data_IF_164001714841
#
_entry.id   IF_164001714841
#
_cell.length_a   1.000
_cell.length_b   1.000
_cell.length_c   1.000
_cell.angle_alpha   90.00
_cell.angle_beta   90.00
_cell.angle_gamma   90.00
#
_symmetry.space_group_name_H-M   'P 1'
#
loop_
_entity.id
_entity.type
_entity.pdbx_description
1 polymer ?
#
# COMPACT_ATOMS: atom_id res chain seq x y z
N UNK A 1 3.18 -23.69 13.01
CA UNK A 1 4.05 -24.76 12.63
C UNK A 1 5.45 -24.82 12.17
N UNK A 2 5.23 -23.85 11.75
CA UNK A 2 6.44 -23.13 10.87
C UNK A 2 7.25 -22.40 11.59
N UNK A 3 7.10 -21.64 12.39
CA UNK A 3 8.08 -20.63 13.46
C UNK A 3 7.82 -21.64 15.05
N UNK A 4 8.44 -21.17 16.31
CA UNK A 4 8.54 -21.18 17.75
C UNK A 4 8.43 -19.51 18.02
N UNK A 5 9.03 -18.44 17.37
CA UNK A 5 9.17 -17.41 17.59
C UNK A 5 9.27 -16.74 15.88
N UNK A 6 7.68 -15.80 15.88
CA UNK A 6 7.87 -14.58 14.40
C UNK A 6 8.52 -13.03 15.67
N UNK A 7 9.53 -13.06 15.10
CA UNK A 7 9.98 -11.50 15.46
C UNK A 7 9.64 -10.21 14.47
N UNK A 8 9.44 -11.15 13.10
CA UNK A 8 9.79 -9.37 11.73
C UNK A 8 8.59 -10.35 11.26
N UNK A 9 7.67 -9.78 9.88
CA UNK A 9 6.79 -9.44 9.23
C UNK A 9 6.74 -8.43 8.24
N UNK A 10 7.03 -8.61 6.80
CA UNK A 10 6.88 -7.75 5.84
C UNK A 10 5.51 -8.05 5.29
N UNK A 11 4.76 -6.79 5.20
CA UNK A 11 3.70 -7.34 4.35
C UNK A 11 3.96 -6.93 3.05
N UNK A 12 3.47 -7.94 1.98
CA UNK A 12 3.85 -7.03 0.31
C UNK A 12 3.09 -6.92 -0.41
N UNK A 13 2.78 -5.75 -0.55
CA UNK A 13 1.24 -6.39 -1.71
C UNK A 13 2.04 -5.33 -3.15
N UNK A 14 1.98 -6.49 -4.09
CA UNK A 14 2.64 -6.13 -5.56
C UNK A 14 1.60 -5.92 -6.03
N UNK A 15 0.62 -4.45 -6.78
CA UNK A 15 0.01 -5.06 -7.95
C UNK A 15 0.72 -4.09 -8.85
N UNK A 16 1.38 -5.20 -10.27
CA UNK A 16 1.66 -4.96 -11.47
C UNK A 16 0.57 -5.09 -12.66
N UNK A 17 -0.65 -4.94 -12.50
CA UNK A 17 -1.70 -4.87 -13.59
C UNK A 17 -1.47 -3.11 -14.28
N UNK A 18 -1.67 -3.78 -15.72
CA UNK A 18 -1.69 -2.41 -16.43
C UNK A 18 -3.26 -2.20 -17.04
N UNK A 19 -4.32 -1.55 -16.76
CA UNK A 19 -5.41 -1.41 -17.24
C UNK A 19 -5.86 -0.72 -18.20
N UNK A 20 -4.36 0.29 -18.37
CA UNK A 20 -4.32 1.09 -20.02
C UNK A 20 -5.11 2.37 -19.69
N UNK A 21 -5.12 3.16 -18.27
CA UNK A 21 -5.35 4.37 -17.96
C UNK A 21 -4.10 4.94 -17.40
N UNK A 22 -3.67 6.38 -17.60
CA UNK A 22 -2.39 6.85 -16.69
C UNK A 22 -2.56 6.78 -15.53
N UNK A 23 -3.89 7.26 -14.92
CA UNK A 23 -4.19 7.41 -13.50
C UNK A 23 -5.57 6.47 -13.36
N UNK A 24 -5.46 5.38 -12.07
CA UNK A 24 -6.89 5.14 -12.11
C UNK A 24 -6.64 4.34 -10.87
N UNK A 25 -7.52 3.82 -9.82
CA UNK A 25 -7.67 2.96 -8.90
C UNK A 25 -7.95 1.80 -8.63
N UNK A 26 -7.10 0.81 -8.27
CA UNK A 26 -8.56 -0.83 -8.62
C UNK A 26 -9.33 -0.91 -7.49
N UNK A 27 -9.49 -0.07 -6.28
CA UNK A 27 -10.44 -0.04 -5.80
C UNK A 27 -11.02 1.44 -5.52
N UNK A 28 -11.52 2.05 -4.26
CA UNK A 28 -12.39 2.74 -4.21
C UNK A 28 -11.14 3.90 -4.08
N UNK A 29 -11.54 5.04 -4.57
CA UNK A 29 -10.55 6.01 -5.00
C UNK A 29 -10.42 6.64 -4.04
N UNK A 30 -11.22 7.52 -2.93
CA UNK A 30 -10.67 8.22 -1.89
C UNK A 30 -10.06 7.39 -0.41
N UNK A 31 -10.26 6.30 -0.66
CA UNK A 31 -9.89 5.28 0.18
C UNK A 31 -7.70 4.98 -0.26
N UNK A 32 -7.44 4.86 -1.49
CA UNK A 32 -6.48 4.58 -2.27
C UNK A 32 -5.47 6.35 -2.06
N UNK A 33 -6.31 6.95 -2.58
CA UNK A 33 -5.49 8.52 -2.86
C UNK A 33 -5.20 8.77 -1.32
N UNK A 34 -5.89 8.49 0.00
CA UNK A 34 -6.06 9.51 1.15
C UNK A 34 -4.58 7.95 1.73
N UNK A 35 -4.67 6.70 1.54
CA UNK A 35 -3.69 5.50 2.38
C UNK A 35 -2.20 6.19 1.29
N UNK A 36 -2.24 6.28 -0.13
CA UNK A 36 -1.29 6.93 -0.48
C UNK A 36 -0.28 8.22 0.09
N UNK A 37 -0.91 9.06 0.28
CA UNK A 37 -1.17 10.62 0.70
C UNK A 37 -0.44 11.12 2.17
N UNK A 38 -1.20 9.93 3.39
CA UNK A 38 -1.10 9.83 4.23
C UNK A 38 0.30 9.77 4.72
N UNK A 39 0.68 9.89 6.13
CA UNK A 39 1.35 9.45 6.86
C UNK A 39 2.08 8.27 6.86
N UNK A 40 3.08 7.23 6.45
CA UNK A 40 3.35 5.93 6.73
C UNK A 40 3.50 6.13 8.47
N UNK A 41 3.40 4.41 8.66
CA UNK A 41 3.75 3.86 10.16
C UNK A 41 3.91 2.47 10.17
N UNK A 42 4.76 1.94 11.02
CA UNK A 42 4.89 0.48 10.81
C UNK A 42 5.24 0.23 12.53
N UNK A 43 4.93 -0.85 13.56
CA UNK A 43 5.48 -1.48 14.40
C UNK A 43 7.21 -1.76 14.54
N UNK A 44 7.49 -1.23 15.64
CA UNK A 44 9.15 -1.41 16.07
C UNK A 44 9.34 -1.42 17.65
N UNK A 45 9.85 -2.46 17.94
CA UNK A 45 10.43 -2.55 19.17
C UNK A 45 9.36 -2.24 20.55
N UNK A 46 7.73 -2.35 20.05
CA UNK A 46 7.03 -1.83 21.39
C UNK A 46 6.27 -0.61 21.10
N UNK A 47 6.55 -0.28 19.98
CA UNK A 47 6.37 1.32 19.56
C UNK A 47 5.84 1.66 17.86
N UNK A 48 4.70 2.30 17.81
CA UNK A 48 4.80 3.05 16.58
C UNK A 48 5.50 3.78 15.75
N UNK A 49 5.75 3.66 14.55
CA UNK A 49 7.38 4.81 14.15
C UNK A 49 6.25 5.14 13.15
N UNK A 50 5.99 6.43 12.78
CA UNK A 50 5.77 7.58 12.01
C UNK A 50 6.89 7.85 10.75
N UNK A 51 6.48 8.03 9.33
CA UNK A 51 6.96 8.10 8.43
C UNK A 51 6.41 9.60 7.36
N UNK A 52 7.19 10.32 6.83
CA UNK A 52 6.60 11.03 5.65
C UNK A 52 5.81 9.84 4.96
N UNK A 53 5.24 10.88 3.78
CA UNK A 53 4.43 10.30 3.21
C UNK A 53 5.19 9.65 2.30
N UNK A 54 4.98 8.04 1.70
CA UNK A 54 6.02 7.14 0.68
C UNK A 54 7.68 7.67 0.97
N UNK A 55 7.96 8.00 2.07
CA UNK A 55 9.24 8.36 2.71
C UNK A 55 10.49 6.92 2.49
N UNK A 56 9.63 5.69 2.92
CA UNK A 56 10.67 4.66 2.59
C UNK A 56 9.94 3.93 1.86
N UNK A 57 10.97 4.00 0.42
CA UNK A 57 10.89 3.31 -0.56
C UNK A 57 12.15 2.20 -0.83
N UNK A 58 11.76 0.96 -1.29
CA UNK A 58 12.42 -0.33 -1.34
C UNK A 58 12.27 -1.01 -2.93
N UNK A 59 13.28 -1.54 -3.41
CA UNK A 59 13.28 -2.54 -4.66
C UNK A 59 13.05 -3.40 -4.20
N UNK A 60 12.11 -4.66 -4.47
CA UNK A 60 12.07 -6.20 -4.25
C UNK A 60 11.94 -7.08 -5.63
N UNK A 61 12.19 -7.88 -5.52
CA UNK A 61 12.16 -8.58 -6.62
C UNK A 61 10.51 -10.06 -6.27
N UNK A 62 10.01 -9.66 -6.93
CA UNK A 62 8.39 -10.00 -6.89
C UNK A 62 8.79 -11.65 -7.61
N UNK A 63 8.58 -12.69 -6.96
CA UNK A 63 8.02 -14.09 -8.25
C UNK A 63 7.07 -13.76 -8.71
N UNK A 64 7.73 -14.30 -10.06
CA UNK A 64 6.73 -14.06 -11.31
C UNK A 64 6.25 -12.69 -11.74
N UNK A 65 6.79 -11.39 -10.91
CA UNK A 65 6.82 -10.19 -11.41
C UNK A 65 8.09 -9.71 -11.83
N UNK A 66 9.01 -9.81 -11.13
CA UNK A 66 10.30 -8.94 -11.35
C UNK A 66 10.68 -8.35 -10.26
N UNK A 67 11.36 -7.20 -10.61
CA UNK A 67 12.02 -6.20 -9.87
C UNK A 67 10.75 -5.11 -9.93
N UNK A 68 10.19 -4.39 -8.84
CA UNK A 68 9.40 -3.11 -8.61
C UNK A 68 10.01 -2.51 -7.23
N UNK A 69 9.83 -1.30 -7.09
CA UNK A 69 9.75 -0.19 -6.12
C UNK A 69 8.39 -0.70 -5.31
N UNK A 70 8.72 -0.51 -4.13
CA UNK A 70 7.70 -0.54 -3.00
C UNK A 70 7.91 0.33 -1.90
N UNK A 71 6.76 0.68 -1.31
CA UNK A 71 6.40 1.85 -0.53
C UNK A 71 6.06 1.45 0.57
N UNK A 72 6.77 1.86 1.91
CA UNK A 72 5.78 1.91 3.12
C UNK A 72 4.57 2.58 3.22
N UNK A 73 3.63 2.22 3.38
CA UNK A 73 2.41 2.53 4.19
C UNK A 73 2.06 2.34 5.17
N UNK A 74 1.20 2.92 6.20
CA UNK A 74 0.35 2.71 7.14
C UNK A 74 -0.82 1.29 6.76
N UNK A 75 -1.32 0.62 7.48
CA UNK A 75 -2.26 -0.21 6.96
C UNK A 75 -2.89 -1.19 8.03
N UNK A 76 -4.26 -1.26 7.95
CA UNK A 76 -4.95 -1.67 10.13
C UNK A 76 -4.89 -3.11 9.99
N UNK A 77 -4.52 -3.89 9.32
CA UNK A 77 -3.71 -5.37 9.99
C UNK A 77 -2.83 -5.10 10.70
N UNK A 78 -1.53 -4.31 10.54
CA UNK A 78 -0.85 -4.28 11.23
C UNK A 78 -1.17 -3.76 12.91
N UNK A 79 -2.09 -3.28 13.22
CA UNK A 79 -2.19 -2.54 14.16
C UNK A 79 -2.97 -4.49 14.89
N UNK A 80 -3.91 -5.31 14.58
CA UNK A 80 -4.07 -6.59 14.45
C UNK A 80 -2.94 -7.50 15.04
N UNK A 81 -1.66 -6.83 14.27
CA UNK A 81 -0.52 -8.64 13.96
C UNK A 81 0.22 -7.87 15.36
N UNK A 82 0.55 -6.35 15.47
CA UNK A 82 1.27 -6.10 16.59
C UNK A 82 0.61 -6.51 18.01
N UNK A 83 -0.44 -6.33 18.06
CA UNK A 83 -1.33 -6.39 19.29
C UNK A 83 -1.26 -8.56 19.97
N UNK A 84 -1.79 -9.39 18.62
CA UNK A 84 -1.60 -10.65 18.75
C UNK A 84 -0.53 -11.52 18.67
N UNK A 85 0.56 -11.03 18.13
CA UNK A 85 1.75 -11.63 17.98
C UNK A 85 2.90 -11.75 18.94
N UNK A 86 3.08 -12.28 19.95
CA UNK A 86 4.00 -12.45 21.17
C UNK A 86 5.35 -12.39 20.65
N UNK A 87 6.53 -11.40 20.94
CA UNK A 87 7.23 -11.73 20.67
C UNK A 87 7.75 -10.73 19.31
N UNK A 88 7.05 -10.13 18.51
CA UNK A 88 6.83 -9.36 17.53
C UNK A 88 7.73 -8.41 18.24
N UNK A 89 8.80 -7.92 16.89
CA UNK A 89 10.13 -6.63 17.19
C UNK A 89 9.37 -5.95 16.36
N UNK A 90 8.91 -6.05 14.78
CA UNK A 90 8.30 -5.28 13.65
C UNK A 90 7.92 -5.94 12.68
N UNK A 91 7.03 -5.25 12.14
CA UNK A 91 5.94 -5.47 11.53
C UNK A 91 5.47 -3.80 10.11
N UNK A 92 5.88 -3.93 8.98
CA UNK A 92 5.90 -3.26 7.94
C UNK A 92 5.06 -3.89 6.69
N UNK A 93 4.01 -2.55 6.31
CA UNK A 93 3.25 -3.12 5.02
C UNK A 93 3.85 -2.30 3.75
N UNK A 94 3.90 -2.49 2.58
CA UNK A 94 4.99 -2.04 2.14
C UNK A 94 3.92 -2.07 0.27
N UNK A 95 3.47 -1.64 -0.21
CA UNK A 95 2.60 -1.60 -1.66
C UNK A 95 3.74 -1.29 -2.68
N UNK A 96 3.10 -1.32 -4.17
CA UNK A 96 3.82 -1.12 -5.40
C UNK A 96 2.95 -0.18 -5.90
N UNK A 97 3.57 0.82 -6.80
CA UNK A 97 2.67 1.91 -7.54
C UNK A 97 3.23 1.78 -8.83
N UNK A 98 2.74 2.19 -9.82
CA UNK A 98 2.97 2.58 -11.19
C UNK A 98 3.72 4.10 -11.24
N UNK A 99 4.60 4.34 -11.84
CA UNK A 99 5.16 5.58 -11.67
C UNK A 99 4.23 6.71 -12.44
N UNK A 100 3.67 6.31 -13.34
CA UNK A 100 2.51 7.34 -13.98
C UNK A 100 1.28 7.46 -13.12
N UNK A 101 0.70 6.50 -12.02
CA UNK A 101 -0.14 6.84 -11.01
C UNK A 101 0.50 7.62 -9.99
N UNK A 102 1.89 7.17 -9.94
CA UNK A 102 2.41 8.66 -8.84
C UNK A 102 2.92 10.17 -9.41
N UNK A 103 3.27 10.02 -10.60
CA UNK A 103 3.12 11.53 -11.00
C UNK A 103 2.25 12.21 -11.50
N UNK A 104 1.27 11.63 -11.64
CA UNK A 104 -0.38 12.30 -11.74
C UNK A 104 -1.29 12.84 -10.43
N UNK A 105 -0.72 11.34 -9.08
CA UNK A 105 -1.37 11.92 -8.03
C UNK A 105 -0.46 12.70 -7.52
N UNK A 106 1.00 13.03 -7.58
CA UNK A 106 1.82 14.57 -7.23
C UNK A 106 0.66 15.54 -7.61
N UNK A 107 0.56 15.58 -9.16
CA UNK A 107 0.04 16.80 -9.77
C UNK A 107 -0.98 17.30 -9.25
N UNK A 108 -1.92 16.22 -8.69
CA UNK A 108 -3.73 16.29 -8.33
C UNK A 108 -3.21 17.04 -6.67
N UNK A 109 -2.17 16.52 -6.29
CA UNK A 109 -1.77 16.74 -4.93
C UNK A 109 -1.60 18.44 -4.95
N UNK A 110 -0.76 18.49 -5.47
CA UNK A 110 0.08 20.28 -5.57
C UNK A 110 -0.99 21.12 -6.25
N UNK A 111 -2.42 20.53 -6.94
CA UNK A 111 -3.46 21.73 -7.43
C UNK A 111 -4.29 21.46 -6.02
N UNK A 112 -4.37 20.81 -5.41
CA UNK A 112 -5.72 20.62 -4.23
C UNK A 112 -6.30 19.98 -4.59
N UNK A 113 -6.73 18.95 -5.44
CA UNK A 113 -7.83 18.03 -6.05
C UNK A 113 -8.00 16.69 -4.97
N UNK A 114 -6.64 16.51 -4.22
CA UNK A 114 -7.04 15.53 -3.24
C UNK A 114 -7.31 16.18 -1.63
N UNK A 115 -7.57 17.30 -1.56
CA UNK A 115 -8.39 17.95 -0.34
C UNK A 115 -9.58 17.48 -0.34
N UNK A 116 -9.73 17.22 1.15
CA UNK A 116 -11.27 16.84 1.76
C UNK A 116 -11.74 18.04 2.31
N UNK A 117 -11.15 19.05 2.07
CA UNK A 117 -11.78 20.42 2.83
C UNK A 117 -12.40 20.92 1.54
N UNK A 118 -13.41 21.46 2.11
CA UNK A 118 -14.57 22.28 0.95
C UNK A 118 -14.03 23.69 0.09
N UNK A 119 -14.19 23.44 -1.15
CA UNK A 119 -14.04 24.75 -1.34
C UNK A 119 -15.36 25.67 -2.00
N UNK A 120 -15.81 27.17 -2.23
CA UNK A 120 -16.63 27.78 -2.92
C UNK A 120 -16.59 27.67 -4.46
N UNK A 121 -17.03 27.25 -5.29
CA UNK A 121 -17.52 27.09 -6.39
C UNK A 121 -18.96 27.85 -6.89
N UNK A 122 -18.89 28.52 -7.65
CA UNK A 122 -20.09 28.53 -8.37
C UNK A 122 -21.43 29.06 -7.39
N UNK A 123 -20.80 29.27 -5.99
CA UNK A 123 -22.07 29.61 -5.29
C UNK A 123 -22.35 28.01 -4.39
N UNK A 124 -21.74 27.00 -4.96
CA UNK A 124 -21.98 25.57 -4.18
C UNK A 124 -20.37 25.59 -3.61
N UNK A 125 -20.46 24.47 -2.45
CA UNK A 125 -19.63 23.83 -1.79
C UNK A 125 -19.44 22.92 -2.42
N UNK A 126 -18.15 22.62 -2.84
CA UNK A 126 -17.49 21.44 -3.76
C UNK A 126 -16.49 20.91 -2.44
N UNK A 127 -15.76 19.63 -2.21
CA UNK A 127 -14.64 18.64 -1.81
C UNK A 127 -14.10 18.47 -3.10
N UNK A 128 -13.35 18.73 -3.37
CA UNK A 128 -12.06 18.21 -4.38
C UNK A 128 -12.15 17.02 -4.69
N UNK A 129 -11.61 16.29 -3.52
CA UNK A 129 -11.73 14.78 -4.04
C UNK A 129 -12.84 13.96 -3.83
N UNK A 130 -13.55 14.51 -3.21
CA UNK A 130 -15.31 13.99 -4.04
C UNK A 130 -15.65 14.08 -5.53
N UNK A 131 -14.93 15.30 -6.18
CA UNK A 131 -14.83 15.94 -7.58
C UNK A 131 -14.52 14.70 -8.01
N UNK A 132 -12.91 14.76 -8.19
CA UNK A 132 -11.97 13.68 -8.43
C UNK A 132 -12.39 12.21 -8.54
N UNK A 133 -12.88 11.59 -7.30
CA UNK A 133 -13.67 10.15 -7.40
C UNK A 133 -15.07 10.58 -8.23
N UNK A 134 -15.38 11.31 -8.75
CA UNK A 134 -16.83 11.42 -9.72
C UNK A 134 -16.30 10.77 -10.79
N UNK A 135 -14.77 11.58 -11.78
CA UNK A 135 -14.30 11.88 -12.39
C UNK A 135 -13.33 11.19 -13.12
N UNK A 136 -12.93 9.88 -11.97
CA UNK A 136 -12.33 8.96 -12.68
C UNK A 136 -12.88 7.47 -12.55
N UNK A 137 -12.45 6.54 -13.67
CA UNK A 137 -12.82 4.93 -13.80
C UNK A 137 -12.95 4.77 -12.49
N UNK A 138 -14.42 3.88 -13.07
CA UNK A 138 -15.45 2.99 -12.13
C UNK A 138 -13.85 2.13 -11.77
N UNK A 139 -13.61 1.67 -10.53
CA UNK A 139 -12.54 0.55 -10.34
C UNK A 139 -13.31 -0.87 -10.71
N UNK A 140 -14.93 -0.87 -10.72
CA UNK A 140 -15.13 -2.32 -11.19
C UNK A 140 -15.26 -2.75 -12.94
N UNK A 141 -14.75 -1.37 -13.50
CA UNK A 141 -14.87 -1.67 -15.05
C UNK A 141 -13.29 -1.54 -15.67
N UNK A 142 -12.09 -1.75 -14.54
CA UNK A 142 -11.25 -2.23 -14.59
C UNK A 142 -10.90 -3.19 -14.85
N UNK A 143 -11.16 -4.23 -13.86
CA UNK A 143 -10.93 -5.96 -14.09
C UNK A 143 -11.02 -6.46 -15.57
N UNK A 144 -11.83 -6.37 -16.20
CA UNK A 144 -12.01 -7.12 -17.69
C UNK A 144 -10.83 -6.59 -18.40
N UNK A 145 -10.00 -5.51 -18.00
CA UNK A 145 -9.03 -4.67 -19.00
C UNK A 145 -7.48 -4.54 -18.20
N UNK A 146 -7.38 -5.25 -17.46
CA UNK A 146 -6.12 -5.52 -16.45
C UNK A 146 -5.16 -6.55 -17.35
N UNK A 147 -4.22 -5.92 -17.34
CA UNK A 147 -2.96 -7.30 -17.84
C UNK A 147 -1.86 -7.19 -16.87
N UNK A 148 -1.62 -8.48 -16.71
CA UNK A 148 0.01 -8.56 -15.79
C UNK A 148 -0.43 -9.30 -14.15
N UNK A 149 0.04 -9.27 -13.65
CA UNK A 149 0.21 -9.94 -12.34
C UNK A 149 -0.04 -8.95 -10.88
N UNK A 150 -0.12 -9.81 -10.36
CA UNK A 150 -0.92 -9.54 -8.61
C UNK A 150 0.34 -10.41 -7.98
N UNK A 151 1.30 -9.94 -7.03
CA UNK A 151 1.63 -10.91 -6.06
C UNK A 151 1.62 -10.17 -4.77
N UNK A 152 0.93 -10.94 -3.46
CA UNK A 152 0.40 -10.29 -2.64
C UNK A 152 1.13 -11.75 -1.80
N UNK A 153 1.90 -11.17 -0.56
CA UNK A 153 2.31 -11.98 0.31
C UNK A 153 2.85 -11.71 1.49
N UNK A 154 4.07 -12.44 2.84
CA UNK A 154 4.18 -11.98 3.99
C UNK A 154 5.56 -13.04 3.88
N UNK A 155 6.44 -12.19 4.38
CA UNK A 155 7.97 -12.84 4.78
C UNK A 155 7.83 -12.55 6.50
N UNK A 156 7.87 -13.60 6.54
CA UNK A 156 8.15 -13.89 8.21
C UNK A 156 9.94 -14.27 8.20
N UNK A 157 10.57 -13.59 9.52
CA UNK A 157 11.45 -14.32 9.94
C UNK A 157 11.64 -13.93 11.90
N UNK A 158 11.98 -15.26 12.15
CA UNK A 158 11.77 -15.97 13.53
C UNK A 158 13.05 -17.04 13.60
N UNK A 159 12.73 -17.72 14.77
CA UNK A 159 12.99 -19.17 14.99
C UNK A 159 12.40 -20.55 14.83
N UNK A 160 13.06 -20.97 14.74
CA UNK A 160 12.52 -22.47 14.48
C UNK A 160 13.59 -23.71 15.29
N UNK A 161 13.13 -24.28 16.21
CA UNK A 161 14.41 -25.58 17.09
C UNK A 161 15.39 -24.35 16.76
N UNK A 162 15.81 -23.40 17.66
CA UNK A 162 16.46 -22.69 18.08
C UNK A 162 17.45 -21.79 16.74
N UNK A 163 17.25 -21.93 16.00
CA UNK A 163 17.70 -21.17 14.50
C UNK A 163 16.54 -20.41 13.96
N UNK A 164 17.56 -19.14 13.26
CA UNK A 164 16.64 -18.12 12.58
C UNK A 164 16.06 -18.92 11.51
N UNK A 165 15.30 -18.55 11.20
CA UNK A 165 14.22 -18.89 10.06
C UNK A 165 13.62 -17.80 9.40
N UNK A 166 14.02 -17.75 7.70
CA UNK A 166 13.03 -16.40 7.34
C UNK A 166 11.89 -17.70 5.82
N UNK A 167 10.90 -17.15 5.60
CA UNK A 167 9.74 -17.98 5.39
C UNK A 167 9.15 -16.48 4.38
N UNK A 168 8.90 -17.30 3.08
CA UNK A 168 8.06 -16.12 2.13
C UNK A 168 6.72 -17.08 1.89
N UNK A 169 5.26 -16.92 2.13
CA UNK A 169 4.29 -16.82 1.67
C UNK A 169 3.68 -15.74 0.68
N UNK A 170 3.18 -16.66 -0.48
CA UNK A 170 2.77 -15.52 -1.31
C UNK A 170 1.82 -15.95 -2.33
N UNK A 171 0.78 -15.45 -2.88
CA UNK A 171 -0.18 -15.60 -4.16
C UNK A 171 0.09 -14.78 -5.36
N UNK A 172 -0.14 -15.81 -6.42
CA UNK A 172 0.00 -14.62 -7.79
C UNK A 172 -1.29 -14.98 -8.43
N UNK A 173 -1.35 -13.70 -8.99
CA UNK A 173 -3.11 -13.99 -9.73
C UNK A 173 -2.91 -13.22 -10.75
#
# INVERSE_FOLDING_TARGET
HHFDEINYIDILDCNAGDHGYPFATNFNPEINIREVSAKGSYWEDGKWVETEPMEIKRVYNFPEVGEKDMYLLHHEELESLALNIPGIRRIRFFMTFGESYLRHLKCLENVGMTSIEPIEFDGQKIIPLQFLKAVLPDPASLGPRTKGKTNIGCIFRGKKDGKDKTYYVYNVC
#
